data_IF_877192165246
#
_entry.id   IF_877192165246
#
_cell.length_a   1.000
_cell.length_b   1.000
_cell.length_c   1.000
_cell.angle_alpha   90.00
_cell.angle_beta   90.00
_cell.angle_gamma   90.00
#
_symmetry.space_group_name_H-M   'P 1'
#
loop_
_entity.id
_entity.type
_entity.pdbx_description
1 polymer ?
#
# COMPACT_ATOMS: atom_id res chain seq x y z
N UNK A 1 -14.45 19.13 -5.39
CA UNK A 1 -14.60 18.96 -7.31
C UNK A 1 -14.81 17.64 -7.68
N UNK A 2 -13.89 17.18 -7.82
CA UNK A 2 -13.77 15.47 -8.34
C UNK A 2 -15.17 15.03 -7.92
N UNK A 3 -15.28 14.45 -6.22
CA UNK A 3 -16.32 13.81 -5.93
C UNK A 3 -17.81 13.91 -6.29
N UNK A 4 -18.17 15.71 -6.51
CA UNK A 4 -19.62 16.01 -6.78
C UNK A 4 -19.80 16.56 -8.74
N UNK A 5 -18.63 16.03 -9.44
CA UNK A 5 -18.93 15.25 -10.85
C UNK A 5 -19.33 13.52 -11.02
N UNK A 6 -18.74 12.98 -9.75
CA UNK A 6 -18.90 11.75 -10.00
C UNK A 6 -20.76 11.78 -9.44
N UNK A 7 -21.25 11.89 -8.39
CA UNK A 7 -22.09 11.46 -7.82
C UNK A 7 -23.73 12.35 -8.95
N UNK A 8 -23.04 13.20 -9.99
CA UNK A 8 -24.11 14.09 -11.49
C UNK A 8 -24.03 13.49 -12.40
N UNK A 9 -22.88 11.95 -12.55
CA UNK A 9 -22.98 11.31 -13.99
C UNK A 9 -23.59 9.51 -13.62
N UNK A 10 -24.33 9.59 -12.79
CA UNK A 10 -24.71 8.59 -11.99
C UNK A 10 -24.23 7.07 -12.91
N UNK A 11 -22.72 7.39 -13.12
CA UNK A 11 -21.93 6.20 -13.61
C UNK A 11 -21.30 5.55 -12.10
N UNK A 12 -21.23 4.33 -12.11
CA UNK A 12 -20.14 3.55 -10.80
C UNK A 12 -18.90 3.64 -11.79
N UNK A 13 -18.20 4.32 -10.58
CA UNK A 13 -16.54 4.29 -10.77
C UNK A 13 -16.05 2.83 -9.54
N UNK A 14 -15.30 2.10 -10.86
CA UNK A 14 -14.36 1.13 -9.59
C UNK A 14 -13.03 1.63 -9.69
N UNK A 15 -12.18 1.16 -8.20
CA UNK A 15 -10.73 1.81 -8.55
C UNK A 15 -10.22 0.72 -8.60
N UNK A 16 -9.60 0.10 -9.60
CA UNK A 16 -8.83 -1.12 -10.12
C UNK A 16 -7.46 -1.34 -8.71
N UNK A 17 -7.74 -1.75 -7.61
CA UNK A 17 -6.40 -2.08 -6.46
C UNK A 17 -6.52 -3.14 -6.37
N UNK A 18 -6.27 -4.66 -7.15
CA UNK A 18 -6.28 -6.13 -7.20
C UNK A 18 -5.20 -5.94 -5.66
N UNK A 19 -3.92 -5.68 -5.19
CA UNK A 19 -3.10 -5.94 -3.65
C UNK A 19 -4.40 -5.96 -2.99
N UNK A 20 -4.51 -4.87 -2.89
CA UNK A 20 -6.03 -4.93 -1.68
C UNK A 20 -7.03 -6.19 -1.29
N UNK A 21 -7.15 -6.72 -2.48
CA UNK A 21 -8.06 -7.70 -2.53
C UNK A 21 -6.78 -9.31 -2.20
N UNK A 22 -5.72 -9.36 -2.24
CA UNK A 22 -4.80 -10.45 -2.22
C UNK A 22 -4.92 -11.34 -0.70
N UNK A 23 -4.81 -12.29 -0.72
CA UNK A 23 -4.54 -13.39 0.47
C UNK A 23 -3.67 -12.48 1.46
N UNK A 24 -2.71 -12.66 0.68
CA UNK A 24 -1.34 -12.23 1.15
C UNK A 24 -1.14 -10.55 1.88
N UNK A 25 -2.15 -9.92 1.45
CA UNK A 25 -2.19 -8.78 2.30
C UNK A 25 -3.14 -9.09 3.31
N UNK A 26 -4.26 -9.86 2.80
CA UNK A 26 -5.34 -9.81 4.34
C UNK A 26 -4.37 -10.83 5.49
N UNK A 27 -3.91 -11.46 5.44
CA UNK A 27 -2.71 -12.43 6.55
C UNK A 27 -2.44 -11.00 6.82
N UNK A 28 -1.56 -10.44 6.10
CA UNK A 28 -0.70 -8.90 6.47
C UNK A 28 -1.65 -8.18 7.35
N UNK A 29 -2.33 -7.79 7.52
CA UNK A 29 -3.57 -7.19 8.26
C UNK A 29 -3.63 -7.62 9.35
N UNK A 30 -3.71 -8.88 9.11
CA UNK A 30 -4.25 -9.64 10.60
C UNK A 30 -2.67 -9.83 11.26
N UNK A 31 -1.37 -9.99 11.24
CA UNK A 31 -0.53 -9.86 11.56
C UNK A 31 -0.14 -8.77 12.29
N UNK A 32 -0.52 -7.97 11.30
CA UNK A 32 0.29 -6.54 11.88
C UNK A 32 -1.14 -5.99 13.16
N UNK A 33 -2.19 -6.76 13.38
CA UNK A 33 -3.35 -6.63 14.53
C UNK A 33 -2.77 -7.50 15.83
N UNK A 34 -1.72 -8.62 15.40
CA UNK A 34 -1.59 -9.45 16.51
C UNK A 34 0.20 -8.89 17.11
N UNK A 35 0.59 -7.97 15.97
CA UNK A 35 2.13 -7.30 16.77
C UNK A 35 1.98 -6.23 17.45
N UNK A 36 2.78 -6.71 19.10
CA UNK A 36 2.95 -5.75 19.58
C UNK A 36 3.81 -4.64 19.35
N UNK A 37 3.90 -3.42 19.40
CA UNK A 37 5.26 -2.39 19.55
C UNK A 37 5.65 -2.03 18.00
N UNK A 38 4.92 -2.06 17.17
CA UNK A 38 4.91 -1.36 15.56
C UNK A 38 4.64 0.05 16.00
N UNK A 39 5.97 0.77 15.02
CA UNK A 39 6.32 1.85 14.96
C UNK A 39 6.03 2.17 13.81
N UNK A 40 6.41 1.33 12.96
CA UNK A 40 5.94 2.07 11.32
C UNK A 40 6.06 0.65 9.98
N UNK A 41 6.17 1.48 8.69
CA UNK A 41 6.03 0.52 7.93
C UNK A 41 7.13 0.93 6.85
N UNK A 42 7.67 0.24 6.20
CA UNK A 42 8.78 0.84 4.73
C UNK A 42 8.07 -0.45 3.53
N UNK A 43 7.73 -0.03 2.60
CA UNK A 43 7.00 -0.30 1.47
C UNK A 43 8.58 -0.23 0.34
N UNK A 44 8.85 -0.82 -0.35
CA UNK A 44 9.26 -1.11 -1.31
C UNK A 44 8.78 -1.60 -2.97
N UNK A 45 8.32 -1.04 -4.04
CA UNK A 45 8.01 -1.33 -5.59
C UNK A 45 8.58 -0.77 -6.22
N UNK A 46 9.74 -1.39 -6.94
CA UNK A 46 10.42 -0.96 -7.87
C UNK A 46 10.47 -1.93 -9.12
N UNK A 47 10.52 -1.68 -10.17
CA UNK A 47 11.60 -2.30 -11.03
C UNK A 47 12.04 -2.18 -12.71
N UNK A 48 11.97 -2.87 -13.44
CA UNK A 48 12.49 -1.99 -14.92
C UNK A 48 11.59 -2.31 -16.04
N UNK A 49 10.71 -1.67 -15.82
CA UNK A 49 8.95 -1.86 -16.52
C UNK A 49 9.55 -0.21 -16.88
N UNK A 50 9.38 0.11 -17.88
CA UNK A 50 9.41 1.95 -18.70
C UNK A 50 7.97 1.51 -19.59
N UNK A 51 7.42 1.74 -19.57
CA UNK A 51 6.25 2.90 -20.70
C UNK A 51 6.47 3.92 -21.31
N UNK A 52 6.37 4.49 -22.63
CA UNK A 52 6.31 5.52 -23.26
C UNK A 52 4.95 6.42 -22.35
N UNK A 53 3.94 5.69 -22.22
CA UNK A 53 3.21 7.09 -21.77
C UNK A 53 3.01 7.33 -20.20
N UNK A 54 3.95 6.77 -19.69
CA UNK A 54 3.65 6.49 -17.82
C UNK A 54 5.33 6.59 -17.11
N UNK A 55 5.47 7.54 -16.44
CA UNK A 55 6.29 7.72 -15.39
C UNK A 55 6.73 6.35 -14.52
N UNK A 56 7.69 5.83 -14.61
CA UNK A 56 8.03 4.36 -13.53
C UNK A 56 7.32 4.85 -12.00
N UNK A 57 7.30 5.70 -11.69
CA UNK A 57 7.04 6.34 -10.05
C UNK A 57 5.46 7.03 -9.92
N UNK A 58 4.86 6.96 -11.03
CA UNK A 58 3.08 6.85 -11.24
C UNK A 58 2.86 5.64 -10.86
N UNK A 59 3.16 4.85 -12.09
CA UNK A 59 2.45 3.39 -12.42
C UNK A 59 2.65 2.35 -10.98
N UNK A 60 3.78 2.47 -9.86
CA UNK A 60 4.60 1.57 -8.61
C UNK A 60 3.74 2.05 -8.01
N UNK A 61 3.70 3.16 -7.43
CA UNK A 61 3.79 3.68 -6.20
C UNK A 61 1.58 3.70 -6.01
N UNK A 62 1.29 3.95 -6.67
CA UNK A 62 -0.05 3.65 -6.33
C UNK A 62 -0.49 2.54 -5.75
N UNK A 63 0.06 1.61 -6.31
CA UNK A 63 -0.11 -0.06 -5.18
C UNK A 63 0.06 0.23 -4.07
N UNK A 64 0.87 0.46 -3.76
CA UNK A 64 1.26 0.44 -1.81
C UNK A 64 0.33 1.71 -1.18
N UNK A 65 0.52 3.05 -1.83
CA UNK A 65 -0.49 3.72 -1.65
C UNK A 65 -2.09 3.46 -1.28
N UNK A 66 -2.16 2.36 -1.90
CA UNK A 66 -3.58 1.79 -2.03
C UNK A 66 -4.00 0.85 -0.61
N UNK A 67 -2.59 0.21 -0.84
CA UNK A 67 -2.63 -0.53 0.48
C UNK A 67 -2.64 -0.05 2.00
N UNK A 68 -1.74 1.10 1.85
CA UNK A 68 -2.04 2.14 3.17
C UNK A 68 -3.34 2.57 3.46
N UNK A 69 -3.89 2.91 2.52
CA UNK A 69 -5.73 3.38 2.62
C UNK A 69 -6.40 2.04 3.17
N UNK A 70 -6.29 1.11 2.68
CA UNK A 70 -7.04 -0.16 3.10
C UNK A 70 -6.49 -0.59 4.49
N UNK A 71 -5.44 -0.53 5.01
CA UNK A 71 -4.20 -0.55 6.32
C UNK A 71 -5.52 0.13 6.87
N UNK A 72 -5.49 1.63 6.34
CA UNK A 72 -5.82 2.65 7.00
C UNK A 72 -7.18 2.51 8.09
N UNK A 73 -8.04 2.13 6.77
CA UNK A 73 -9.36 2.17 7.18
C UNK A 73 -9.99 0.92 7.49
N UNK A 74 -8.73 -0.28 7.96
CA UNK A 74 -9.07 -1.83 8.43
C UNK A 74 -9.04 -1.55 9.87
N UNK A 75 -7.90 -0.68 10.26
CA UNK A 75 -7.14 -0.38 11.64
C UNK A 75 -8.27 0.84 12.39
N UNK A 76 -9.02 1.22 11.28
CA UNK A 76 -9.87 2.45 12.09
C UNK A 76 -8.80 4.00 12.33
N UNK A 77 -7.52 3.95 12.05
CA UNK A 77 -6.69 5.00 12.07
C UNK A 77 -7.57 6.21 11.76
N UNK A 78 -7.60 7.39 13.02
CA UNK A 78 -7.90 9.01 12.43
C UNK A 78 -6.85 9.30 11.29
N UNK A 79 -7.48 9.15 10.51
CA UNK A 79 -6.76 9.71 8.80
C UNK A 79 -6.71 11.34 9.51
N UNK A 80 -7.59 11.63 10.06
CA UNK A 80 -7.07 13.69 9.73
C UNK A 80 -5.64 14.01 10.51
N UNK A 81 -5.01 12.68 11.46
CA UNK A 81 -3.72 12.55 11.81
C UNK A 81 -2.72 12.11 10.87
N UNK A 82 -3.13 11.92 9.86
CA UNK A 82 -2.38 11.38 8.66
C UNK A 82 -1.78 12.90 8.11
N UNK A 83 -0.25 13.00 7.99
CA UNK A 83 0.73 14.11 7.67
C UNK A 83 1.59 13.26 6.59
N UNK A 84 1.66 14.37 5.37
CA UNK A 84 2.88 13.90 4.78
C UNK A 84 4.18 14.42 5.29
N UNK A 85 4.93 13.95 5.50
CA UNK A 85 6.62 14.62 6.22
C UNK A 85 7.64 14.71 5.11
N UNK A 86 7.92 13.57 4.07
CA UNK A 86 8.28 14.02 2.88
C UNK A 86 7.89 13.30 1.70
N UNK A 87 8.47 13.75 0.63
CA UNK A 87 8.19 14.20 -0.73
C UNK A 87 9.37 14.00 -2.01
N UNK A 88 9.74 13.02 -2.05
CA UNK A 88 11.34 13.67 -3.36
C UNK A 88 10.87 12.94 -4.37
N UNK A 89 10.85 12.85 -5.54
CA UNK A 89 10.66 12.85 -6.96
C UNK A 89 12.27 12.35 -7.76
N UNK A 90 13.04 11.75 -7.56
CA UNK A 90 14.18 11.77 -8.33
C UNK A 90 14.81 10.73 -9.40
N UNK A 91 15.03 10.52 -10.30
CA UNK A 91 15.93 9.82 -11.59
C UNK A 91 14.57 8.43 -11.39
N UNK A 92 13.37 8.78 -11.86
CA UNK A 92 12.80 8.30 -12.04
C UNK A 92 11.89 7.00 -10.94
N UNK A 93 12.17 7.89 -9.54
CA UNK A 93 11.69 7.25 -8.33
C UNK A 93 11.08 7.92 -7.59
N UNK A 94 10.08 7.92 -6.86
CA UNK A 94 9.38 8.23 -5.78
C UNK A 94 9.82 8.34 -4.48
N UNK A 95 10.24 8.96 -3.18
CA UNK A 95 10.51 8.18 -1.86
C UNK A 95 9.13 9.62 -1.35
N UNK A 96 7.87 8.61 -0.22
CA UNK A 96 6.99 9.65 0.47
C UNK A 96 7.32 9.01 1.88
N UNK A 97 7.45 9.94 2.77
CA UNK A 97 7.28 9.81 4.58
C UNK A 97 5.44 9.62 4.41
N UNK A 98 4.81 10.03 5.62
CA UNK A 98 4.13 9.57 6.23
C UNK A 98 3.70 9.64 7.81
N UNK A 99 3.29 10.56 8.45
CA UNK A 99 3.07 10.15 10.12
C UNK A 99 1.89 10.07 10.29
N UNK A 100 1.16 9.03 10.99
CA UNK A 100 -0.37 9.26 11.44
C UNK A 100 -0.51 8.78 12.65
N UNK A 101 -1.64 8.31 13.56
CA UNK A 101 -2.09 7.65 15.12
C UNK A 101 -0.55 8.39 15.70
N UNK A 102 -0.27 9.48 15.48
CA UNK A 102 0.92 10.29 17.21
C UNK A 102 2.20 9.54 16.89
N UNK A 103 2.07 8.26 16.35
CA UNK A 103 3.49 7.31 16.57
C UNK A 103 4.06 6.52 15.70
N UNK A 104 2.66 6.57 14.56
CA UNK A 104 2.81 5.62 13.09
C UNK A 104 4.15 6.48 12.30
N UNK A 105 4.96 5.48 11.55
CA UNK A 105 5.76 6.09 10.27
C UNK A 105 4.91 4.81 9.52
N UNK A 106 4.99 5.46 7.92
CA UNK A 106 4.68 5.23 6.80
C UNK A 106 6.04 5.62 5.51
N UNK A 107 6.83 4.43 5.28
CA UNK A 107 8.14 4.77 4.11
C UNK A 107 7.42 4.27 2.86
N UNK A 108 7.59 5.02 1.75
CA UNK A 108 7.45 4.33 0.66
C UNK A 108 8.56 4.64 -0.51
N UNK A 109 9.30 3.66 -1.20
CA UNK A 109 9.90 3.88 -2.30
C UNK A 109 9.51 3.23 -3.73
N UNK A 110 9.39 4.00 -5.00
CA UNK A 110 8.90 3.29 -5.63
C UNK A 110 9.53 4.02 -6.84
N UNK A 111 9.04 3.33 -7.87
CA UNK A 111 9.71 3.26 -9.54
C UNK A 111 10.44 2.86 -9.93
N UNK A 112 11.32 3.36 -10.98
CA UNK A 112 12.30 2.61 -11.57
C UNK A 112 13.74 2.06 -11.09
N UNK A 113 13.85 0.92 -11.31
CA UNK A 113 15.01 0.28 -10.58
C UNK A 113 15.36 -0.81 -11.70
N UNK A 114 17.23 -1.20 -11.73
CA UNK A 114 17.36 -2.07 -12.83
C UNK A 114 16.43 -3.78 -12.02
N UNK A 115 16.48 -3.79 -10.49
CA UNK A 115 15.92 -5.41 -9.98
C UNK A 115 14.35 -4.42 -9.73
N UNK A 116 13.39 -5.91 -9.55
CA UNK A 116 12.53 -5.60 -9.15
C UNK A 116 12.31 -6.22 -8.15
N UNK A 117 11.42 -5.88 -6.97
CA UNK A 117 11.22 -5.53 -5.66
C UNK A 117 9.76 -5.17 -5.30
N UNK A 118 9.34 -5.55 -4.60
CA UNK A 118 7.92 -5.72 -4.19
C UNK A 118 7.89 -5.80 -2.58
N UNK A 119 7.98 -5.34 -1.73
CA UNK A 119 7.85 -6.04 -0.52
C UNK A 119 7.14 -4.74 0.52
N UNK A 120 6.63 -4.99 1.22
CA UNK A 120 7.13 -4.41 3.04
C UNK A 120 7.51 -4.59 3.77
N UNK A 121 8.10 -3.88 4.97
CA UNK A 121 7.95 -4.12 6.29
C UNK A 121 7.46 -3.78 7.64
N UNK A 122 7.63 -4.05 8.53
CA UNK A 122 6.57 -4.14 9.48
C UNK A 122 8.24 -3.98 10.35
N UNK A 123 8.33 -2.75 11.45
CA UNK A 123 8.40 -2.20 12.12
C UNK A 123 8.55 -1.90 13.01
N UNK A 124 8.85 -2.61 14.57
CA UNK A 124 8.60 -2.80 15.58
C UNK A 124 9.98 -2.41 16.34
N UNK A 125 9.59 -1.99 17.55
CA UNK A 125 10.48 -2.02 18.83
C UNK A 125 11.34 -2.86 19.07
N UNK A 126 12.40 -2.99 19.01
CA UNK A 126 13.79 -3.67 19.48
C UNK A 126 13.45 -5.23 18.15
N UNK A 127 14.07 -4.71 17.43
CA UNK A 127 15.08 -5.47 16.32
C UNK A 127 14.15 -6.26 15.16
N UNK A 128 12.74 -6.90 15.12
CA UNK A 128 12.12 -7.77 14.40
C UNK A 128 11.74 -7.14 13.64
N UNK A 129 11.83 -7.32 12.42
CA UNK A 129 11.08 -6.62 10.80
C UNK A 129 9.92 -8.08 10.61
N UNK A 130 8.72 -7.88 10.35
CA UNK A 130 8.16 -9.45 9.54
C UNK A 130 8.10 -8.21 8.29
N UNK A 131 8.83 -9.32 7.34
CA UNK A 131 9.10 -8.57 5.74
C UNK A 131 7.45 -10.05 4.57
N UNK A 132 6.63 -8.72 4.28
CA UNK A 132 5.71 -9.14 3.61
C UNK A 132 6.44 -8.89 1.82
N UNK A 133 7.02 -9.77 1.35
CA UNK A 133 7.14 -10.08 -0.04
C UNK A 133 6.41 -10.47 -1.54
N UNK A 134 5.66 -9.66 -1.39
CA UNK A 134 4.39 -9.73 -2.90
C UNK A 134 5.02 -9.96 -4.05
N UNK A 135 6.34 -9.99 -4.67
CA UNK A 135 6.82 -10.62 -5.29
C UNK A 135 6.91 -12.36 -5.80
N UNK A 136 7.63 -12.70 -4.06
CA UNK A 136 7.80 -14.25 -3.91
C UNK A 136 6.52 -14.30 -3.47
N UNK A 137 5.69 -14.08 -2.88
CA UNK A 137 4.08 -14.08 -2.15
C UNK A 137 4.65 -15.02 -1.12
N UNK A 138 4.99 -14.62 0.14
CA UNK A 138 5.82 -15.04 1.06
C UNK A 138 5.77 -13.87 2.17
N UNK A 139 5.48 -14.33 3.44
CA UNK A 139 5.33 -13.42 4.63
C UNK A 139 6.63 -14.38 5.84
N UNK A 140 7.57 -13.38 6.11
CA UNK A 140 8.80 -13.80 6.61
C UNK A 140 8.82 -13.24 7.89
N UNK A 141 8.68 -13.57 9.26
CA UNK A 141 8.86 -12.99 10.69
C UNK A 141 10.24 -13.69 10.84
N UNK A 142 11.38 -12.67 11.28
CA UNK A 142 12.39 -12.75 12.43
C UNK A 142 11.80 -12.97 13.94
N UNK A 143 11.19 -14.12 14.53
CA UNK A 143 11.15 -14.44 15.23
C UNK A 143 12.28 -15.60 16.30
N UNK A 144 13.00 -15.01 17.26
CA UNK A 144 14.46 -16.12 17.61
C UNK A 144 13.71 -17.45 18.30
N UNK A 145 12.27 -17.21 18.79
CA UNK A 145 11.41 -18.66 19.18
C UNK A 145 10.92 -19.37 18.30
N UNK A 146 10.78 -18.61 16.78
CA UNK A 146 9.67 -19.02 16.24
C UNK A 146 9.49 -18.18 14.41
N UNK A 147 10.71 -19.13 13.53
CA UNK A 147 10.43 -18.17 12.26
C UNK A 147 9.52 -18.26 11.90
N UNK A 148 8.75 -17.35 11.45
CA UNK A 148 7.22 -17.51 10.49
C UNK A 148 8.04 -17.27 9.15
N UNK A 149 7.37 -18.60 8.04
CA UNK A 149 7.52 -18.71 6.97
C UNK A 149 6.05 -18.96 6.45
N UNK A 150 5.52 -18.28 6.24
CA UNK A 150 3.83 -18.51 4.84
C UNK A 150 4.13 -18.24 3.40
N UNK A 151 3.55 -19.18 2.87
CA UNK A 151 3.75 -18.88 1.10
C UNK A 151 1.75 -18.92 0.99
N UNK A 152 1.90 -18.06 -0.38
CA UNK A 152 0.61 -17.89 -0.98
C UNK A 152 0.72 -18.32 -2.58
N UNK A 153 1.31 -19.30 -2.60
CA UNK A 153 1.38 -19.57 -4.17
C UNK A 153 -0.21 -19.41 -4.91
N UNK A 154 -1.09 -19.86 -4.40
CA UNK A 154 -2.32 -19.85 -4.89
C UNK A 154 -3.39 -18.05 -4.95
N UNK A 155 -2.68 -17.49 -4.48
CA UNK A 155 -3.11 -15.75 -4.68
C UNK A 155 -2.93 -14.84 -6.03
N UNK A 156 -4.65 -14.89 -6.62
CA UNK A 156 -5.06 -13.92 -7.45
C UNK A 156 -5.36 -13.07 -7.26
N UNK A 157 -4.99 -11.79 -6.87
CA UNK A 157 -5.36 -10.76 -6.56
C UNK A 157 -6.53 -10.08 -7.26
N UNK A 158 -6.51 -10.34 -8.51
CA UNK A 158 -7.08 -9.41 -10.04
C UNK A 158 -8.47 -10.21 -9.89
N UNK A 159 -8.64 -11.45 -9.55
CA UNK A 159 -9.60 -12.66 -9.87
C UNK A 159 -10.80 -12.75 -8.65
N UNK A 160 -9.98 -11.99 -7.79
CA UNK A 160 -10.69 -12.05 -6.04
C UNK A 160 -11.41 -10.99 -6.48
N UNK A 161 -10.41 -9.29 -6.59
CA UNK A 161 -11.02 -7.98 -6.87
C UNK A 161 -12.16 -8.04 -7.49
N UNK A 162 -12.44 -9.02 -9.41
CA UNK A 162 -13.13 -8.69 -10.10
C UNK A 162 -14.34 -9.66 -9.44
N UNK A 163 -14.59 -10.68 -8.64
CA UNK A 163 -15.48 -11.28 -7.65
C UNK A 163 -15.55 -10.67 -6.78
N UNK A 164 -15.39 -9.69 -6.14
CA UNK A 164 -15.84 -8.73 -5.19
C UNK A 164 -17.17 -7.91 -5.98
N UNK A 165 -16.34 -7.57 -6.71
CA UNK A 165 -16.84 -6.24 -7.75
C UNK A 165 -17.92 -6.36 -7.67
N UNK A 166 -18.10 -7.84 -8.79
CA UNK A 166 -19.38 -8.34 -9.12
C UNK A 166 -20.62 -8.83 -8.02
N UNK A 167 -20.20 -8.83 -6.66
CA UNK A 167 -21.26 -9.06 -5.20
C UNK A 167 -21.51 -8.37 -4.48
N UNK A 168 -20.21 -7.25 -3.98
CA UNK A 168 -20.51 -6.28 -2.86
C UNK A 168 -20.32 -5.12 -3.40
N UNK A 169 -20.39 -4.33 -4.37
CA UNK A 169 -20.15 -3.50 -5.11
C UNK A 169 -19.16 -2.32 -4.17
N UNK A 170 -18.08 -2.38 -3.75
CA UNK A 170 -17.39 -1.65 -2.70
C UNK A 170 -17.04 -0.38 -3.01
N UNK A 171 -17.68 0.37 -1.99
CA UNK A 171 -17.02 2.13 -2.13
C UNK A 171 -15.37 2.40 -1.91
N UNK A 172 -15.21 3.43 -2.80
CA UNK A 172 -13.72 3.80 -2.39
C UNK A 172 -13.61 4.96 -1.81
N UNK A 173 -12.58 4.98 -0.91
CA UNK A 173 -12.65 5.94 0.35
C UNK A 173 -11.67 7.51 -0.75
N UNK A 174 -12.26 8.17 -1.56
CA UNK A 174 -11.54 8.84 -2.85
C UNK A 174 -10.95 10.24 -1.83
N UNK A 175 -11.15 10.62 -0.99
CA UNK A 175 -10.65 11.70 -0.13
C UNK A 175 -9.89 11.21 0.50
N UNK A 176 -9.33 10.02 1.43
CA UNK A 176 -7.94 9.60 1.90
C UNK A 176 -7.07 9.00 -0.08
N UNK A 177 -7.45 8.49 -1.06
CA UNK A 177 -6.85 8.16 -1.73
C UNK A 177 -5.99 9.74 -2.50
N UNK A 178 -7.27 10.71 -2.40
CA UNK A 178 -6.41 11.66 -3.34
C UNK A 178 -5.49 12.33 -2.01
N UNK A 179 -5.85 12.55 -0.46
CA UNK A 179 -4.72 12.62 0.63
C UNK A 179 -3.36 12.03 0.18
N UNK A 180 -3.32 10.75 0.03
CA UNK A 180 -2.33 10.02 -0.06
C UNK A 180 -1.46 10.11 -1.51
N UNK A 181 -2.48 10.55 -2.66
CA UNK A 181 -1.57 11.59 -3.38
C UNK A 181 -0.85 13.02 -3.83
N UNK A 182 -1.63 13.51 -3.03
CA UNK A 182 -0.44 14.94 -2.78
C UNK A 182 0.63 14.95 -3.02
N UNK A 183 1.46 13.81 -2.24
CA UNK A 183 2.72 13.62 -1.76
C UNK A 183 3.27 13.46 -3.61
N UNK A 184 2.63 12.77 -4.09
CA UNK A 184 3.23 12.21 -5.51
C UNK A 184 2.80 13.21 -6.66
N UNK A 185 1.99 14.62 -6.38
CA UNK A 185 1.48 14.95 -7.42
C UNK A 185 2.49 16.59 -7.26
N UNK A 186 3.32 16.88 -6.21
CA UNK A 186 4.09 18.02 -5.95
C UNK A 186 2.28 19.58 -5.10
N UNK A 187 2.00 18.96 -5.14
CA UNK A 187 0.57 20.06 -4.92
C UNK A 187 0.14 19.94 -3.62
N UNK A 188 0.79 20.78 -2.68
CA UNK A 188 0.13 21.18 -1.53
C UNK A 188 -0.69 22.31 -1.36
#
# INVERSE_FOLDING_TARGET
>A
MFSNLLTQSNSKIYLSQPWTYSKIWHETKQKIRSITGVTGFQATRTGNLTREAFSAEYDWAPHDLYLLADYLKSARVDTSSLLLTGSVIENKQVRLQYSFASSLSFELAAGFSNDRESYWKIICDNSEATIIDFERKTITGSSPSSPTHQQFTEDNPLITMLGVYLLDDPEVDWDLIVKLYSGLTGLQ
#
